data_IF_533967763902
#
_entry.id   IF_533967763902
#
_cell.length_a   1.000
_cell.length_b   1.000
_cell.length_c   1.000
_cell.angle_alpha   90.00
_cell.angle_beta   90.00
_cell.angle_gamma   90.00
#
_symmetry.space_group_name_H-M   'P 1'
#
loop_
_entity.id
_entity.type
_entity.pdbx_description
1 polymer ?
#
# COMPACT_ATOMS: atom_id res chain seq x y z
N UNK A 1 4.35 -3.51 12.54
CA UNK A 1 2.79 -3.35 13.30
C UNK A 1 2.31 -3.47 11.43
N UNK A 2 1.30 -4.64 11.68
CA UNK A 2 0.05 -5.11 10.57
C UNK A 2 -1.06 -4.26 10.52
N UNK A 3 -1.37 -4.11 9.58
CA UNK A 3 -2.61 -3.04 9.87
C UNK A 3 -4.07 -3.73 8.91
N UNK A 4 -3.65 -5.40 8.39
CA UNK A 4 -4.94 -6.32 8.32
C UNK A 4 -5.49 -5.94 6.82
N UNK A 5 -5.14 -4.48 6.24
CA UNK A 5 -5.96 -4.24 5.09
C UNK A 5 -6.06 -5.31 4.01
N UNK A 6 -5.00 -6.14 4.10
CA UNK A 6 -4.81 -7.08 2.37
C UNK A 6 -4.77 -7.90 3.07
N UNK A 7 -6.03 -8.90 2.46
CA UNK A 7 -5.64 -10.63 2.62
C UNK A 7 -4.65 -11.40 2.58
N UNK A 8 -3.94 -11.97 3.43
CA UNK A 8 -3.08 -12.85 2.88
C UNK A 8 -3.98 -14.35 2.06
N UNK A 9 -3.34 -14.21 0.92
CA UNK A 9 -4.10 -15.56 0.04
C UNK A 9 -2.85 -16.63 -0.82
N UNK A 10 -2.86 -17.52 -1.64
CA UNK A 10 -2.25 -18.21 -1.86
C UNK A 10 -1.38 -17.62 -2.71
N UNK A 11 -1.50 -16.50 -3.21
CA UNK A 11 -0.83 -15.69 -4.19
C UNK A 11 0.50 -15.40 -3.33
N UNK A 12 0.52 -15.20 -2.44
CA UNK A 12 1.38 -14.68 -1.38
C UNK A 12 2.61 -15.85 -1.73
N UNK A 13 1.99 -17.19 -1.70
CA UNK A 13 2.93 -18.25 -1.80
C UNK A 13 3.36 -18.69 -3.44
N UNK A 14 4.69 -18.09 -3.56
CA UNK A 14 5.13 -18.69 -4.75
C UNK A 14 6.46 -19.17 -4.66
N UNK A 15 6.69 -19.95 -6.19
CA UNK A 15 7.88 -20.77 -6.48
C UNK A 15 9.13 -19.94 -6.30
N UNK A 16 9.39 -18.74 -5.52
CA UNK A 16 10.28 -18.09 -5.56
C UNK A 16 10.98 -18.61 -4.45
N UNK A 17 12.29 -18.70 -4.78
CA UNK A 17 13.09 -19.07 -4.21
C UNK A 17 15.13 -18.47 -4.25
N UNK A 18 15.60 -18.43 -2.85
CA UNK A 18 16.71 -17.90 -3.23
C UNK A 18 17.86 -18.36 -1.96
N UNK A 19 18.90 -18.92 -2.65
CA UNK A 19 20.11 -18.76 -1.42
C UNK A 19 20.66 -18.13 -0.44
N UNK A 20 20.24 -18.47 0.48
CA UNK A 20 20.92 -18.03 2.13
C UNK A 20 21.66 -18.71 2.88
N UNK A 21 23.25 -18.26 3.06
CA UNK A 21 23.94 -19.04 3.65
C UNK A 21 24.05 -20.35 3.67
N UNK A 22 23.92 -20.68 2.05
CA UNK A 22 23.69 -22.12 1.17
C UNK A 22 22.75 -23.24 1.19
N UNK A 23 21.63 -22.53 1.84
CA UNK A 23 20.61 -23.14 2.13
C UNK A 23 18.98 -22.19 1.04
N UNK A 24 18.91 -23.18 0.09
CA UNK A 24 17.46 -22.46 -0.04
C UNK A 24 16.31 -22.42 0.24
N UNK A 25 15.80 -21.25 0.35
CA UNK A 25 14.55 -20.93 1.41
C UNK A 25 13.75 -20.28 0.21
N UNK A 26 12.49 -20.40 0.43
CA UNK A 26 11.06 -19.85 -0.49
C UNK A 26 10.82 -18.52 0.05
N UNK A 27 11.28 -17.44 -0.95
CA UNK A 27 10.40 -16.05 -0.13
C UNK A 27 9.11 -15.36 -0.93
N UNK A 28 8.41 -14.44 -0.58
CA UNK A 28 7.59 -13.92 -1.08
C UNK A 28 7.20 -13.22 -2.48
N UNK A 29 6.81 -13.42 -3.18
CA UNK A 29 6.82 -12.81 -4.85
C UNK A 29 6.80 -11.42 -4.65
N UNK A 30 7.49 -11.06 -5.64
CA UNK A 30 7.18 -9.56 -5.69
C UNK A 30 6.06 -8.48 -5.40
N UNK A 31 4.98 -8.97 -5.81
CA UNK A 31 3.71 -8.35 -5.75
C UNK A 31 3.17 -8.62 -4.93
N UNK A 32 3.28 -9.80 -3.88
CA UNK A 32 2.64 -9.71 -2.50
C UNK A 32 3.63 -9.22 -1.51
N UNK A 33 5.06 -8.92 -2.02
CA UNK A 33 6.15 -8.17 -1.45
C UNK A 33 5.54 -6.70 -1.10
N UNK A 34 4.83 -5.92 -2.54
CA UNK A 34 4.58 -4.70 -2.26
C UNK A 34 3.36 -3.95 -2.13
N UNK A 35 2.49 -5.35 -1.92
CA UNK A 35 1.13 -5.34 -1.15
C UNK A 35 1.58 -5.37 0.14
N UNK A 36 2.50 -6.13 1.19
CA UNK A 36 2.91 -6.22 2.37
C UNK A 36 3.29 -4.73 2.91
N UNK A 37 4.01 -3.92 2.13
CA UNK A 37 4.20 -2.68 2.63
C UNK A 37 3.67 -1.31 1.99
N UNK A 38 2.66 -1.75 1.02
CA UNK A 38 2.05 -0.70 0.64
C UNK A 38 1.45 0.74 1.45
N UNK A 39 0.84 0.40 2.68
CA UNK A 39 0.36 0.76 3.72
C UNK A 39 1.39 1.10 4.68
N UNK A 40 2.35 1.02 4.90
CA UNK A 40 3.28 1.21 6.47
C UNK A 40 3.47 2.36 5.60
N UNK A 41 3.40 3.38 6.52
CA UNK A 41 3.49 4.57 6.20
C UNK A 41 2.85 5.56 7.92
N UNK A 42 3.54 5.14 8.99
CA UNK A 42 3.84 5.44 10.25
C UNK A 42 4.48 6.43 10.39
N UNK A 43 4.54 7.47 11.57
CA UNK A 43 5.59 8.69 11.71
C UNK A 43 7.09 7.97 11.88
N UNK A 44 7.15 7.02 12.35
CA UNK A 44 8.42 6.51 12.15
C UNK A 44 9.15 5.40 11.43
N UNK A 45 7.73 4.98 10.44
CA UNK A 45 8.12 3.57 10.13
C UNK A 45 7.38 4.47 8.49
N UNK A 46 8.21 4.47 7.16
CA UNK A 46 7.35 4.05 5.89
C UNK A 46 8.17 3.13 4.94
N UNK A 47 7.90 2.22 4.56
CA UNK A 47 8.78 1.72 3.69
C UNK A 47 8.25 1.95 2.14
N UNK A 48 8.39 3.29 1.88
CA UNK A 48 7.81 3.32 0.49
C UNK A 48 9.27 3.22 -0.57
N UNK A 49 10.59 3.38 0.24
CA UNK A 49 12.11 3.03 -0.28
C UNK A 49 11.79 1.18 -0.66
N UNK A 50 11.10 0.64 0.27
CA UNK A 50 11.32 -0.91 -0.55
C UNK A 50 10.45 -1.19 -1.36
N UNK A 51 8.99 -0.44 -1.91
CA UNK A 51 8.05 -0.82 -2.62
C UNK A 51 9.03 -0.18 -3.85
N UNK A 52 9.59 0.70 -3.58
CA UNK A 52 10.27 1.60 -4.82
C UNK A 52 11.71 0.45 -5.12
N UNK A 53 12.15 0.18 -4.32
CA UNK A 53 13.47 -0.75 -4.52
C UNK A 53 12.79 -2.47 -5.54
N UNK A 54 11.71 -2.79 -5.09
CA UNK A 54 11.27 -4.13 -5.52
C UNK A 54 10.95 -3.28 -7.01
N UNK A 55 10.02 -2.45 -7.33
CA UNK A 55 9.75 -2.20 -8.83
C UNK A 55 10.81 -2.12 -9.78
N UNK A 56 11.63 -1.38 -9.06
CA UNK A 56 13.13 -1.59 -9.85
C UNK A 56 13.81 -2.63 -10.40
N UNK A 57 13.94 -3.35 -8.93
CA UNK A 57 14.87 -4.36 -9.00
C UNK A 57 13.89 -6.03 -9.86
N UNK A 58 12.77 -5.68 -9.44
CA UNK A 58 11.72 -6.64 -10.01
C UNK A 58 10.05 -6.98 -11.20
N UNK A 59 10.62 -5.29 -11.66
CA UNK A 59 9.36 -4.73 -12.68
C UNK A 59 8.87 -6.35 -13.43
N UNK A 60 9.66 -7.00 -13.98
CA UNK A 60 9.37 -8.22 -15.12
C UNK A 60 8.78 -9.19 -14.04
N UNK A 61 8.80 -9.21 -13.01
CA UNK A 61 8.36 -10.68 -11.87
C UNK A 61 7.16 -9.95 -11.28
N UNK A 62 6.51 -8.60 -11.39
CA UNK A 62 5.52 -7.98 -10.64
C UNK A 62 4.22 -8.54 -11.59
N UNK A 63 3.35 -9.00 -11.00
CA UNK A 63 2.30 -9.41 -11.88
C UNK A 63 0.79 -7.80 -11.53
N UNK A 64 1.21 -6.80 -12.58
CA UNK A 64 1.12 -5.69 -12.39
C UNK A 64 -0.59 -5.79 -12.21
N UNK A 65 -1.24 -6.69 -12.81
CA UNK A 65 -2.80 -6.62 -13.39
C UNK A 65 -3.27 -7.00 -11.16
N UNK A 66 -2.84 -8.16 -11.19
CA UNK A 66 -3.10 -9.18 -9.41
C UNK A 66 -3.18 -7.74 -8.70
N UNK A 67 -1.58 -7.06 -8.36
CA UNK A 67 -1.41 -5.88 -7.64
C UNK A 67 -2.36 -4.58 -7.86
N UNK A 68 -2.89 -4.28 -9.15
CA UNK A 68 -4.18 -3.66 -9.12
C UNK A 68 -5.25 -4.59 -8.62
N UNK A 69 -5.78 -5.40 -8.89
CA UNK A 69 -6.94 -6.00 -8.62
C UNK A 69 -7.23 -6.18 -6.61
N UNK A 70 -6.08 -6.49 -6.65
CA UNK A 70 -5.85 -6.70 -4.86
C UNK A 70 -5.62 -4.91 -4.00
N UNK A 71 -5.46 -4.18 -4.82
CA UNK A 71 -5.42 -2.36 -4.68
C UNK A 71 -6.61 -2.01 -4.87
N UNK A 72 -7.82 -2.50 -5.41
CA UNK A 72 -8.64 -1.70 -6.73
C UNK A 72 -9.55 -0.97 -5.28
N UNK A 73 -9.68 -1.31 -4.49
CA UNK A 73 -10.27 -0.45 -3.03
C UNK A 73 -9.34 0.74 -2.41
N UNK A 74 -8.18 0.66 -2.58
CA UNK A 74 -7.44 1.31 -2.36
C UNK A 74 -5.81 2.02 -3.58
N UNK A 75 -6.58 2.02 -4.83
CA UNK A 75 -5.81 2.51 -6.26
C UNK A 75 -5.04 3.61 -5.40
N UNK A 76 -5.47 4.58 -4.70
CA UNK A 76 -5.00 6.01 -4.59
C UNK A 76 -3.74 6.04 -3.83
N UNK A 77 -4.07 4.84 -3.02
CA UNK A 77 -2.21 4.40 -2.10
C UNK A 77 -1.48 3.69 -3.24
N UNK A 78 -1.99 2.92 -4.35
CA UNK A 78 -1.06 2.44 -5.75
C UNK A 78 -0.68 3.81 -6.45
N UNK A 79 -1.30 4.54 -6.51
CA UNK A 79 -0.97 5.72 -7.29
C UNK A 79 0.12 6.49 -6.76
N UNK A 80 -0.35 6.84 -5.59
CA UNK A 80 1.02 7.67 -4.56
C UNK A 80 2.54 7.11 -4.94
N UNK A 81 2.45 5.51 -4.71
CA UNK A 81 3.89 4.73 -4.66
C UNK A 81 4.47 5.07 -5.87
N UNK A 82 3.69 4.85 -6.92
CA UNK A 82 3.81 4.97 -8.48
C UNK A 82 4.59 6.22 -8.95
N UNK A 83 3.87 7.68 -8.38
CA UNK A 83 4.17 8.51 -7.92
C UNK A 83 5.56 8.62 -7.47
N UNK A 84 5.99 8.81 -6.07
CA UNK A 84 7.46 8.49 -5.84
C UNK A 84 8.03 7.40 -6.59
N UNK A 85 8.12 6.28 -7.23
CA UNK A 85 8.39 5.46 -7.97
C UNK A 85 9.70 5.83 -9.10
N UNK A 86 8.61 6.99 -10.02
CA UNK A 86 8.44 7.92 -11.06
C UNK A 86 9.49 9.38 -10.72
N UNK A 87 9.46 9.66 -9.51
CA UNK A 87 9.98 10.79 -9.22
C UNK A 87 11.47 10.42 -8.45
N UNK A 88 11.69 9.62 -8.07
CA UNK A 88 12.75 8.95 -7.50
C UNK A 88 13.98 8.11 -8.47
N UNK A 89 13.04 7.83 -9.65
CA UNK A 89 13.62 6.78 -10.80
C UNK A 89 13.10 7.38 -11.90
N UNK A 90 13.25 8.88 -12.49
CA UNK A 90 12.68 9.00 -13.11
C UNK A 90 13.56 8.49 -15.08
N UNK A 91 14.56 8.11 -14.92
CA UNK A 91 14.93 7.33 -16.08
C UNK A 91 14.42 5.82 -16.20
N UNK A 92 13.62 5.07 -15.20
CA UNK A 92 13.21 4.07 -15.05
C UNK A 92 11.81 4.23 -15.17
N UNK A 93 11.00 5.01 -15.08
CA UNK A 93 9.70 5.71 -15.06
C UNK A 93 8.89 4.47 -16.18
N UNK A 94 9.30 3.65 -17.34
CA UNK A 94 8.84 2.88 -17.93
C UNK A 94 8.94 1.53 -17.28
N UNK A 95 9.31 0.49 -16.33
CA UNK A 95 9.68 -0.15 -15.60
C UNK A 95 7.99 -0.22 -14.89
N UNK A 96 7.12 0.79 -14.88
CA UNK A 96 5.91 0.87 -14.70
C UNK A 96 5.06 0.41 -15.88
N UNK A 97 4.35 -0.17 -16.53
CA UNK A 97 3.11 -0.47 -17.24
C UNK A 97 2.41 0.99 -17.63
N UNK A 98 2.72 1.19 -18.91
CA UNK A 98 1.41 2.40 -19.18
C UNK A 98 0.69 2.52 -19.37
N UNK A 99 -0.46 1.40 -19.28
CA UNK A 99 -1.95 1.02 -19.34
C UNK A 99 -1.95 1.06 -17.76
N UNK A 100 -1.38 0.66 -16.66
CA UNK A 100 -1.36 0.91 -15.10
C UNK A 100 -1.66 2.24 -15.19
N UNK A 101 -0.50 3.40 -15.28
CA UNK A 101 -0.54 4.58 -15.14
C UNK A 101 -1.90 5.35 -16.23
N UNK A 102 -2.29 4.91 -17.29
CA UNK A 102 -3.45 5.62 -17.65
C UNK A 102 -4.78 5.10 -17.23
N UNK A 103 -5.43 4.09 -16.57
CA UNK A 103 -5.91 3.65 -15.86
C UNK A 103 -6.09 4.51 -14.24
N UNK A 104 -5.21 4.80 -13.93
CA UNK A 104 -5.25 5.29 -12.62
C UNK A 104 -5.70 7.29 -12.57
N UNK A 105 -4.87 7.35 -13.77
CA UNK A 105 -5.77 8.70 -14.02
C UNK A 105 -6.71 8.86 -14.15
N UNK A 106 -7.27 7.65 -14.90
CA UNK A 106 -8.69 7.49 -15.69
C UNK A 106 -9.32 7.61 -14.25
N UNK A 107 -9.52 6.74 -13.53
CA UNK A 107 -9.89 6.75 -11.56
C UNK A 107 -9.90 8.24 -11.08
N UNK A 108 -8.80 8.86 -11.34
CA UNK A 108 -8.45 9.89 -10.39
C UNK A 108 -9.49 11.15 -11.33
N UNK A 109 -9.17 11.22 -12.47
CA UNK A 109 -10.40 12.05 -13.44
C UNK A 109 -11.55 11.78 -12.96
N UNK A 110 -12.44 10.85 -13.01
CA UNK A 110 -13.56 10.29 -12.60
C UNK A 110 -13.74 10.58 -11.23
N UNK A 111 -13.32 10.67 -10.38
CA UNK A 111 -13.10 10.87 -8.86
C UNK A 111 -12.72 12.61 -8.62
N UNK A 112 -12.19 13.08 -9.52
CA UNK A 112 -12.74 14.67 -9.38
C UNK A 112 -13.87 15.12 -10.01
N UNK A 113 -14.83 14.46 -10.80
CA UNK A 113 -15.55 14.92 -11.24
C UNK A 113 -16.85 14.36 -10.20
N UNK A 114 -16.81 14.02 -9.03
CA UNK A 114 -17.79 13.02 -7.98
C UNK A 114 -18.09 14.33 -7.22
N UNK A 115 -19.56 14.40 -7.01
CA UNK A 115 -19.84 15.75 -5.89
C UNK A 115 -19.16 15.25 -4.74
N UNK A 116 -18.77 15.89 -3.62
CA UNK A 116 -18.78 16.03 -2.13
C UNK A 116 -19.36 15.52 -1.45
N UNK A 117 -18.69 14.10 -0.55
CA UNK A 117 -19.31 12.74 0.22
C UNK A 117 -19.73 13.89 0.89
N UNK A 118 -21.10 13.00 1.34
CA UNK A 118 -21.87 13.86 2.50
C UNK A 118 -21.48 13.51 3.88
N UNK A 119 -20.97 12.05 4.18
CA UNK A 119 -20.06 11.50 4.79
C UNK A 119 -18.64 11.94 5.40
N UNK A 120 -18.38 12.39 6.73
CA UNK A 120 -16.91 12.76 6.82
C UNK A 120 -16.18 11.20 7.19
N UNK A 121 -15.72 10.92 6.37
CA UNK A 121 -14.51 9.69 6.47
C UNK A 121 -12.66 10.21 6.84
N UNK A 122 -12.13 9.13 7.90
CA UNK A 122 -10.94 8.83 7.48
C UNK A 122 -10.39 7.89 7.61
N UNK A 123 -9.73 7.91 6.36
CA UNK A 123 -9.14 6.27 5.92
C UNK A 123 -7.62 6.24 6.28
N UNK A 124 -7.43 7.30 6.94
CA UNK A 124 -5.75 7.76 7.27
C UNK A 124 -5.24 6.45 8.67
N UNK A 125 -6.32 6.13 9.34
CA UNK A 125 -5.74 5.36 10.32
C UNK A 125 -5.38 3.86 9.58
N UNK A 126 -5.35 3.39 8.43
CA UNK A 126 -5.17 2.39 7.81
C UNK A 126 -3.76 2.68 7.46
N UNK A 127 -3.31 3.84 7.73
CA UNK A 127 -1.42 4.29 7.50
C UNK A 127 -1.37 3.98 9.09
N UNK A 128 -1.92 5.02 9.46
CA UNK A 128 -1.47 4.93 11.29
C UNK A 128 -2.57 4.97 12.08
N UNK A 129 -3.10 4.18 12.55
CA UNK A 129 -4.00 4.16 13.75
C UNK A 129 -3.99 5.03 14.76
N UNK A 130 -2.68 5.62 15.20
CA UNK A 130 -2.18 6.50 16.17
C UNK A 130 -2.16 8.11 15.60
N UNK A 131 -1.57 8.28 14.43
CA UNK A 131 -1.18 9.53 14.24
C UNK A 131 -2.75 9.85 13.25
N UNK A 132 -3.78 9.41 13.11
CA UNK A 132 -4.79 9.70 12.51
C UNK A 132 -5.75 9.52 13.67
N UNK A 133 -5.97 9.44 15.44
CA UNK A 133 -6.89 9.12 16.47
C UNK A 133 -7.75 10.98 16.51
N UNK A 134 -6.82 11.58 16.26
CA UNK A 134 -7.45 13.41 16.13
C UNK A 134 -8.65 13.37 15.51
N UNK A 135 -8.49 12.62 14.13
CA UNK A 135 -9.57 12.41 13.12
C UNK A 135 -11.13 12.09 13.80
N UNK A 136 -10.41 11.26 14.07
CA UNK A 136 -11.93 10.33 14.97
C UNK A 136 -12.10 11.11 16.38
N UNK A 137 -11.31 11.64 17.27
CA UNK A 137 -11.70 11.52 18.70
C UNK A 137 -12.05 13.09 18.40
N UNK A 138 -11.77 13.92 17.81
CA UNK A 138 -11.68 15.10 17.81
C UNK A 138 -12.43 15.85 17.00
N UNK A 139 -12.07 15.60 15.56
CA UNK A 139 -12.37 16.18 13.87
C UNK A 139 -13.71 15.59 13.65
N UNK A 140 -14.62 14.59 14.11
CA UNK A 140 -15.57 14.07 14.25
C UNK A 140 -15.43 12.96 12.30
N UNK A 141 -14.59 12.92 12.25
CA UNK A 141 -14.69 12.13 11.11
C UNK A 141 -15.50 10.53 11.67
N UNK A 142 -15.88 9.56 10.48
CA UNK A 142 -16.03 7.87 10.23
C UNK A 142 -14.89 7.28 10.91
N UNK A 143 -15.21 6.33 11.75
CA UNK A 143 -13.63 5.09 11.53
C UNK A 143 -14.44 4.42 10.05
N UNK A 144 -12.88 3.59 9.85
CA UNK A 144 -12.56 2.48 8.99
C UNK A 144 -12.85 1.37 9.22
N UNK A 145 -11.96 1.89 10.37
CA UNK A 145 -10.99 0.34 11.35
C UNK A 145 -11.92 -0.12 12.16
N UNK A 146 -12.01 -1.50 11.68
CA UNK A 146 -12.90 -2.59 13.14
C UNK A 146 -12.32 -2.12 14.41
N UNK A 147 -12.61 -2.44 15.94
CA UNK A 147 -12.16 -2.48 16.87
C UNK A 147 -11.04 -3.30 17.13
N UNK A 148 -10.73 -4.13 16.48
CA UNK A 148 -9.60 -5.05 16.15
C UNK A 148 -7.90 -4.47 16.61
N UNK A 149 -8.10 -2.93 15.84
CA UNK A 149 -6.42 -2.74 15.87
C UNK A 149 -6.69 -1.49 17.56
N UNK A 150 -7.30 -1.36 18.66
CA UNK A 150 -7.46 -0.94 19.78
C UNK A 150 -6.10 -1.27 20.61
N UNK A 151 -4.75 -1.22 20.64
CA UNK A 151 -4.13 -0.80 21.50
C UNK A 151 -4.41 -0.93 22.56
N UNK A 152 -4.95 -1.71 23.40
CA UNK A 152 -4.28 -0.91 24.69
C UNK A 152 -3.34 -0.68 25.31
N UNK A 153 -3.09 1.66 25.04
CA UNK A 153 -2.32 1.98 25.72
C UNK A 153 -2.58 2.32 27.46
N UNK A 154 -1.81 1.80 28.19
CA UNK A 154 -1.81 1.91 29.95
C UNK A 154 -1.29 3.33 29.38
N UNK A 155 -1.73 4.29 30.06
CA UNK A 155 -0.77 5.85 30.44
C UNK A 155 0.22 5.86 30.58
N UNK A 156 1.53 6.10 29.57
CA UNK A 156 2.97 6.31 29.90
C UNK A 156 2.85 7.48 30.99
N UNK A 157 3.43 7.09 32.28
CA UNK A 157 3.50 7.35 33.63
C UNK A 157 4.45 8.93 33.52
#
# INVERSE_FOLDING_TARGET
MSNGTIAVSDSWFGPDRITVYGHEVTITPPTALILSKAFIQDRYRYDGADVNHVILKQADAIDWKSLLDQMDLYWEVLMAHLLNFRFAYPTERGLVPAWLMTELIGRLQAQVDLPAPRVKVCRGRLFSPRDYIADISEWGFGDVVGKGLEERHDPVA
#
